data_IF_017942810015
#
_entry.id   IF_017942810015
#
_cell.length_a   1.000
_cell.length_b   1.000
_cell.length_c   1.000
_cell.angle_alpha   90.00
_cell.angle_beta   90.00
_cell.angle_gamma   90.00
#
_symmetry.space_group_name_H-M   'P 1'
#
loop_
_entity.id
_entity.type
_entity.pdbx_description
1 polymer ?
#
# COMPACT_ATOMS: atom_id res chain seq x y z
N UNK A 1 -11.88 -9.33 -2.57
CA UNK A 1 -12.19 -8.69 -4.07
C UNK A 1 -10.84 -7.86 -3.18
N UNK A 2 -9.99 -7.41 -4.62
CA UNK A 2 -8.47 -6.37 -4.21
C UNK A 2 -8.70 -5.17 -4.88
N UNK A 3 -8.28 -3.96 -4.07
CA UNK A 3 -8.13 -2.61 -5.48
C UNK A 3 -6.72 -2.29 -5.11
N UNK A 4 -6.25 -1.89 -6.34
CA UNK A 4 -5.09 -1.13 -6.67
C UNK A 4 -5.76 0.04 -6.97
N UNK A 5 -5.15 1.05 -5.87
CA UNK A 5 -4.87 2.82 -5.56
C UNK A 5 -3.11 2.72 -5.28
N UNK A 6 -3.70 4.34 -5.65
CA UNK A 6 -2.54 5.37 -6.04
C UNK A 6 -2.36 6.52 -4.41
N UNK A 7 -0.82 6.48 -4.02
CA UNK A 7 -1.02 7.73 -3.10
C UNK A 7 0.16 8.63 -4.02
N UNK A 8 -0.27 9.76 -3.42
CA UNK A 8 0.40 10.97 -4.29
C UNK A 8 2.09 11.31 -3.45
N UNK A 9 3.16 11.64 -3.53
CA UNK A 9 4.13 12.36 -2.60
C UNK A 9 4.94 13.40 -3.60
N UNK A 10 5.25 14.39 -2.68
CA UNK A 10 6.19 15.53 -3.60
C UNK A 10 7.29 14.87 -2.76
N UNK A 11 8.43 15.74 -3.38
CA UNK A 11 10.05 15.60 -2.44
C UNK A 11 9.61 15.42 -0.94
N UNK A 12 9.14 16.12 -0.73
CA UNK A 12 9.05 16.53 0.97
C UNK A 12 7.97 15.53 1.20
N UNK A 13 7.11 15.40 1.20
CA UNK A 13 6.57 14.55 1.65
C UNK A 13 6.70 12.72 1.53
N UNK A 14 7.23 12.66 0.49
CA UNK A 14 7.55 11.20 0.38
C UNK A 14 9.53 11.48 1.37
N UNK A 15 10.28 12.32 1.46
CA UNK A 15 10.80 12.03 2.80
C UNK A 15 10.62 11.87 4.16
N UNK A 16 9.61 12.72 4.66
CA UNK A 16 9.11 12.50 5.71
C UNK A 16 8.77 11.36 5.41
N UNK A 17 7.89 10.47 5.06
CA UNK A 17 7.16 9.32 4.94
C UNK A 17 8.38 8.41 5.35
N UNK A 18 10.02 8.37 4.35
CA UNK A 18 11.17 7.35 4.34
C UNK A 18 11.79 7.60 6.08
N UNK A 19 11.69 8.83 6.43
CA UNK A 19 12.16 9.14 8.05
C UNK A 19 11.37 8.76 9.03
N UNK A 20 9.78 8.59 9.10
CA UNK A 20 8.98 8.10 9.50
C UNK A 20 9.16 6.89 9.60
N UNK A 21 9.41 5.82 8.99
CA UNK A 21 9.08 4.61 8.58
C UNK A 21 10.54 3.85 9.17
N UNK A 22 11.75 5.06 9.14
CA UNK A 22 13.10 4.07 9.41
C UNK A 22 12.98 4.54 10.97
N UNK A 23 12.83 5.96 11.70
CA UNK A 23 12.48 6.14 12.85
C UNK A 23 11.51 4.97 14.10
N UNK A 24 10.59 4.36 13.22
CA UNK A 24 9.75 3.68 13.93
C UNK A 24 10.34 1.95 13.72
N UNK A 25 11.26 1.86 12.86
CA UNK A 25 11.57 0.61 12.54
C UNK A 25 10.70 -0.56 11.82
N UNK A 26 9.44 0.34 11.03
CA UNK A 26 8.77 -0.56 10.81
C UNK A 26 8.85 -0.59 9.07
N UNK A 27 8.83 -1.72 8.86
CA UNK A 27 9.88 -2.19 6.96
C UNK A 27 8.52 -2.33 6.51
N UNK A 28 7.25 -2.33 7.14
CA UNK A 28 5.72 -2.12 6.15
C UNK A 28 5.72 -0.80 5.34
N UNK A 29 4.28 -0.21 5.19
CA UNK A 29 3.98 1.00 4.46
C UNK A 29 3.18 1.68 5.74
N UNK A 30 2.98 2.98 5.74
CA UNK A 30 1.86 3.95 5.91
C UNK A 30 1.47 5.03 5.28
N UNK A 31 0.37 5.43 5.05
CA UNK A 31 -0.29 6.47 4.66
C UNK A 31 -1.40 7.22 5.06
N UNK A 32 -0.81 8.44 5.35
CA UNK A 32 -2.29 9.26 5.85
C UNK A 32 -2.69 10.03 4.68
N UNK A 33 -4.15 10.27 5.05
CA UNK A 33 -5.14 10.61 3.82
C UNK A 33 -6.06 11.83 4.59
N UNK A 34 -5.80 12.68 3.74
CA UNK A 34 -7.22 13.90 4.30
C UNK A 34 -8.50 13.38 4.13
N UNK A 35 -8.99 12.44 3.32
CA UNK A 35 -10.33 11.59 3.16
C UNK A 35 -10.03 10.07 3.41
N UNK A 36 -11.32 9.29 4.27
CA UNK A 36 -11.10 7.56 4.03
C UNK A 36 -11.19 7.51 2.52
N UNK A 37 -10.69 6.28 2.42
CA UNK A 37 -10.58 5.23 1.23
C UNK A 37 -12.31 5.33 0.97
N UNK A 38 -12.61 5.32 -0.17
CA UNK A 38 -13.82 5.24 -0.91
C UNK A 38 -14.94 4.22 -0.59
N UNK A 39 -16.09 4.75 -0.34
CA UNK A 39 -17.02 3.70 -0.04
C UNK A 39 -17.20 2.50 -0.87
N UNK A 40 -16.79 2.86 -1.90
CA UNK A 40 -16.90 1.78 -2.62
C UNK A 40 -15.87 0.73 -2.74
N UNK A 41 -14.91 0.92 -2.02
CA UNK A 41 -13.82 0.15 -1.58
C UNK A 41 -14.03 -0.46 -0.03
N UNK A 42 -14.68 -2.06 -0.62
CA UNK A 42 -15.16 -2.98 0.61
C UNK A 42 -13.87 -2.61 2.18
N UNK A 43 -14.96 -2.67 3.18
CA UNK A 43 -14.29 -2.18 4.23
C UNK A 43 -13.59 -3.76 4.35
N UNK A 44 -12.34 -3.39 5.11
CA UNK A 44 -11.45 -4.94 5.55
C UNK A 44 -11.48 -5.54 4.49
N UNK A 45 -11.06 -4.90 2.68
CA UNK A 45 -10.60 -5.50 1.89
C UNK A 45 -9.01 -5.13 2.02
N UNK A 46 -8.37 -5.66 1.09
CA UNK A 46 -6.74 -5.79 1.01
C UNK A 46 -6.58 -4.94 -0.14
N UNK A 47 -5.98 -3.98 0.09
CA UNK A 47 -5.95 -2.73 -0.87
C UNK A 47 -4.29 -2.61 -1.36
N UNK A 48 -3.73 -2.66 -2.46
CA UNK A 48 -2.19 -2.64 -2.81
C UNK A 48 -2.49 -0.74 -3.25
N UNK A 49 -1.69 -0.57 -2.64
CA UNK A 49 -1.00 1.21 -2.59
C UNK A 49 0.31 1.45 -3.76
N UNK A 50 -0.06 2.22 -4.89
CA UNK A 50 1.04 2.50 -5.59
C UNK A 50 1.45 3.59 -4.85
N UNK A 51 3.30 3.68 -4.59
CA UNK A 51 3.58 5.28 -4.24
C UNK A 51 4.28 5.98 -5.05
N UNK A 52 3.53 7.07 -5.80
CA UNK A 52 3.83 7.86 -6.87
C UNK A 52 4.63 9.26 -6.18
N UNK A 53 5.92 9.09 -6.58
CA UNK A 53 6.59 10.38 -6.23
C UNK A 53 6.29 11.40 -7.86
N UNK A 54 5.17 12.46 -7.34
CA UNK A 54 5.24 13.19 -8.63
C UNK A 54 6.74 13.67 -8.56
N UNK A 55 7.16 14.16 -8.01
CA UNK A 55 8.34 15.36 -8.00
C UNK A 55 9.51 14.67 -8.96
N UNK A 56 9.87 13.43 -8.79
CA UNK A 56 10.35 12.60 -9.76
C UNK A 56 9.86 11.36 -10.74
N UNK A 57 8.24 11.37 -11.12
CA UNK A 57 7.82 11.18 -12.03
C UNK A 57 8.01 9.45 -11.93
N UNK A 58 8.08 8.62 -11.25
CA UNK A 58 8.21 7.60 -10.56
C UNK A 58 7.09 6.65 -9.80
N UNK A 59 6.96 5.50 -10.06
CA UNK A 59 7.04 4.74 -8.49
C UNK A 59 7.88 4.97 -7.87
N UNK A 60 7.59 4.75 -6.41
CA UNK A 60 9.12 4.11 -5.49
C UNK A 60 8.36 3.30 -4.88
N UNK A 61 7.38 2.43 -4.67
CA UNK A 61 7.17 1.43 -4.12
C UNK A 61 5.45 0.98 -4.21
N UNK A 62 5.32 -0.52 -3.79
CA UNK A 62 3.42 -0.44 -3.81
C UNK A 62 3.80 -1.06 -2.20
N UNK A 63 2.72 -0.94 -1.50
CA UNK A 63 2.59 -1.03 0.19
C UNK A 63 1.22 -2.28 0.20
N UNK A 64 0.47 -2.77 0.73
CA UNK A 64 -0.54 -3.26 1.03
C UNK A 64 -0.99 -3.53 2.59
N UNK A 65 -2.09 -2.62 2.23
CA UNK A 65 -3.28 -2.18 3.57
C UNK A 65 -4.53 -2.88 3.66
N UNK A 66 -4.89 -2.99 4.58
CA UNK A 66 -6.58 -3.32 4.56
C UNK A 66 -7.37 -1.87 4.79
N UNK A 67 -8.59 -1.78 4.17
CA UNK A 67 -9.06 -0.80 4.53
C UNK A 67 -10.00 -0.85 5.88
N UNK A 68 -9.22 -0.63 6.52
CA UNK A 68 -9.37 -0.02 8.21
C UNK A 68 -8.48 0.71 8.11
N UNK A 69 -8.98 2.33 8.42
CA UNK A 69 -8.29 3.16 8.87
C UNK A 69 -8.05 2.89 10.43
N UNK A 70 -6.50 3.22 11.04
CA UNK A 70 -6.26 3.70 12.37
C UNK A 70 -6.67 4.71 13.31
N UNK A 71 -8.17 4.57 14.14
CA UNK A 71 -8.39 5.71 14.24
C UNK A 71 -7.87 6.48 15.75
N UNK A 72 -6.64 5.44 16.05
CA UNK A 72 -6.37 5.81 17.69
C UNK A 72 -4.92 6.37 17.15
N UNK A 73 -5.04 7.38 16.55
CA UNK A 73 -3.24 8.02 16.60
C UNK A 73 -3.56 9.69 17.41
N UNK A 74 -2.91 9.90 18.31
CA UNK A 74 -2.47 10.61 19.39
C UNK A 74 -1.73 12.26 18.39
N UNK A 75 -1.93 13.27 18.84
CA UNK A 75 -1.14 14.46 18.46
C UNK A 75 0.23 14.43 18.40
N UNK A 76 1.18 13.05 19.58
CA UNK A 76 2.44 12.64 19.45
C UNK A 76 3.05 12.16 18.23
N UNK A 77 1.81 11.67 17.42
CA UNK A 77 2.01 10.53 16.16
C UNK A 77 1.78 11.45 14.62
N UNK A 78 2.38 12.98 14.76
CA UNK A 78 2.27 13.93 13.37
C UNK A 78 2.99 13.14 12.68
N UNK A 79 2.60 12.90 11.84
CA UNK A 79 3.19 12.00 10.57
C UNK A 79 4.07 13.36 9.32
N UNK A 80 3.03 14.11 9.05
CA UNK A 80 3.20 15.20 7.82
C UNK A 80 3.13 16.55 8.45
N UNK A 81 3.92 17.37 8.28
CA UNK A 81 3.57 18.98 9.02
C UNK A 81 2.42 19.59 8.49
N UNK A 82 2.14 19.22 7.46
CA UNK A 82 0.37 19.45 7.05
C UNK A 82 -0.06 18.73 7.99
N UNK A 83 -1.14 19.37 9.08
CA UNK A 83 -2.16 18.46 9.82
C UNK A 83 -3.03 17.59 8.79
N UNK A 84 -3.70 18.75 7.77
CA UNK A 84 -4.57 18.25 7.14
C UNK A 84 -4.75 17.18 6.30
N UNK A 85 -3.41 16.06 6.28
CA UNK A 85 -3.00 14.63 5.57
C UNK A 85 -2.86 13.89 6.83
N UNK A 86 -3.20 13.90 8.05
CA UNK A 86 -3.40 13.11 9.51
C UNK A 86 -4.26 12.54 9.78
N UNK A 87 -5.59 12.96 8.82
CA UNK A 87 -6.87 12.32 9.44
C UNK A 87 -7.06 11.11 9.44
N UNK A 88 -6.67 10.42 8.54
CA UNK A 88 -6.68 8.85 8.36
C UNK A 88 -5.17 8.62 8.01
N UNK A 89 -5.32 7.17 8.90
CA UNK A 89 -4.02 6.71 8.75
C UNK A 89 -4.31 5.16 8.60
N UNK A 90 -3.26 4.48 7.16
CA UNK A 90 -3.50 3.26 6.79
C UNK A 90 -1.69 2.66 6.71
N UNK A 91 -1.98 1.41 7.95
CA UNK A 91 -0.67 0.83 8.03
C UNK A 91 -1.32 -0.51 7.45
N UNK A 92 -0.01 -0.89 6.94
CA UNK A 92 0.26 -2.57 5.95
C UNK A 92 1.74 -2.69 6.53
N UNK A 93 1.45 -4.37 6.91
CA UNK A 93 2.50 -4.74 7.51
C UNK A 93 3.78 -5.66 6.29
N UNK A 94 3.16 -5.15 5.04
CA UNK A 94 4.08 -5.54 3.64
C UNK A 94 4.52 -4.25 2.85
N UNK A 95 5.62 -3.85 2.35
CA UNK A 95 5.99 -3.31 1.45
C UNK A 95 7.52 -3.13 0.79
N UNK A 96 7.27 -3.45 -0.87
CA UNK A 96 7.81 -3.66 -1.95
C UNK A 96 8.38 -2.11 -2.37
N UNK A 97 9.77 -1.79 -2.22
CA UNK A 97 10.23 -0.43 -2.89
C UNK A 97 10.28 -1.19 -4.45
N UNK A 98 10.81 0.37 -5.46
CA UNK A 98 11.04 0.10 -6.09
C UNK A 98 11.75 -0.61 -6.85
N UNK A 99 13.00 -1.11 -6.25
CA UNK A 99 14.11 -2.15 -6.43
C UNK A 99 13.66 -3.56 -6.84
N UNK A 100 12.69 -3.89 -5.97
CA UNK A 100 12.16 -5.25 -5.33
C UNK A 100 11.44 -5.44 -6.37
N UNK A 101 10.37 -4.84 -6.73
CA UNK A 101 9.11 -4.95 -7.73
C UNK A 101 10.08 -4.95 -9.19
N UNK A 102 11.12 -4.55 -9.49
CA UNK A 102 11.66 -4.20 -10.24
C UNK A 102 12.30 -5.36 -10.82
N UNK A 103 13.26 -6.08 -9.93
CA UNK A 103 13.59 -7.42 -9.91
C UNK A 103 12.66 -8.41 -9.92
N UNK A 104 11.57 -8.45 -9.07
CA UNK A 104 10.67 -9.94 -9.55
C UNK A 104 9.52 -9.03 -11.14
N UNK A 105 9.29 -8.12 -10.77
CA UNK A 105 8.28 -7.61 -12.35
C UNK A 105 8.88 -6.28 -13.38
N UNK A 106 10.08 -6.32 -13.60
CA UNK A 106 10.48 -5.02 -14.24
C UNK A 106 9.49 -4.17 -15.78
N UNK A 107 8.38 -5.08 -15.97
CA UNK A 107 7.25 -4.47 -16.59
C UNK A 107 5.99 -3.72 -16.16
N UNK A 108 6.13 -4.18 -14.61
CA UNK A 108 4.72 -3.66 -13.65
C UNK A 108 5.05 -2.46 -13.50
N UNK A 109 6.80 -2.19 -12.78
CA UNK A 109 7.14 -0.96 -12.72
C UNK A 109 7.30 -0.21 -13.89
N UNK A 110 7.94 -0.10 -15.08
CA UNK A 110 7.88 0.45 -16.18
C UNK A 110 6.25 1.08 -16.94
N UNK A 111 5.59 -0.05 -16.71
CA UNK A 111 3.99 0.19 -16.91
C UNK A 111 3.10 1.15 -16.32
N UNK A 112 3.51 1.36 -14.94
CA UNK A 112 3.06 1.91 -13.85
C UNK A 112 3.63 3.44 -13.95
N UNK A 113 5.14 3.32 -14.28
CA UNK A 113 5.72 4.74 -14.35
C UNK A 113 4.91 5.72 -15.81
N UNK A 114 4.60 4.87 -16.62
CA UNK A 114 4.05 5.46 -17.86
C UNK A 114 2.56 5.91 -17.49
N UNK A 115 1.52 4.76 -17.34
CA UNK A 115 -0.06 5.40 -17.07
C UNK A 115 -0.62 6.16 -16.02
N UNK A 116 0.60 6.22 -14.62
CA UNK A 116 0.68 7.22 -13.57
C UNK A 116 1.10 9.13 -14.40
N UNK A 117 2.36 8.96 -14.84
CA UNK A 117 2.70 10.34 -14.61
C UNK A 117 2.41 11.05 -16.08
N UNK A 118 2.84 10.08 -17.30
CA UNK A 118 2.57 10.51 -18.49
C UNK A 118 0.82 10.01 -19.32
N UNK A 119 0.65 10.73 -20.17
CA UNK A 119 -0.63 10.64 -21.05
C UNK A 119 -1.53 11.34 -20.87
N UNK A 120 -2.85 11.54 -21.23
CA UNK A 120 -3.74 12.57 -21.13
C UNK A 120 -4.61 12.14 -19.91
N UNK A 121 -4.92 10.74 -19.67
CA UNK A 121 -5.45 10.51 -18.19
C UNK A 121 -4.39 10.00 -17.66
N UNK A 122 -2.92 10.50 -16.76
CA UNK A 122 -2.00 10.39 -16.17
C UNK A 122 -2.67 10.74 -14.66
N UNK A 123 -2.43 10.06 -13.24
CA UNK A 123 -2.52 10.38 -12.01
C UNK A 123 -2.35 11.37 -11.13
N UNK A 124 -1.58 11.80 -11.55
CA UNK A 124 -0.63 13.42 -11.06
C UNK A 124 -1.33 14.27 -9.80
N UNK A 125 -2.25 14.18 -10.22
CA UNK A 125 -3.62 14.92 -9.44
C UNK A 125 -4.52 14.41 -8.58
N UNK A 126 -4.97 15.64 -7.37
CA UNK A 126 -6.21 14.85 -6.70
C UNK A 126 -5.16 14.08 -5.30
N UNK A 127 -5.61 14.58 -4.17
CA UNK A 127 -5.66 14.11 -2.51
C UNK A 127 -6.05 12.91 -2.26
N UNK A 128 -5.24 12.66 -1.07
CA UNK A 128 -5.65 11.07 -0.33
C UNK A 128 -5.11 9.93 -1.21
N UNK A 129 -5.58 8.70 -0.85
CA UNK A 129 -5.17 7.08 -1.63
C UNK A 129 -6.64 7.12 -2.61
N UNK A 130 -6.69 6.83 -3.95
CA UNK A 130 -7.62 6.97 -5.21
C UNK A 130 -7.20 5.54 -6.07
N UNK A 131 -8.19 4.51 -6.10
CA UNK A 131 -8.05 3.51 -7.16
C UNK A 131 -7.91 3.83 -8.19
N UNK A 132 -6.85 3.13 -8.54
CA UNK A 132 -6.65 3.08 -10.21
C UNK A 132 -7.51 2.98 -10.88
N UNK A 133 -8.11 3.71 -11.61
CA UNK A 133 -9.30 3.27 -12.80
C UNK A 133 -9.26 2.18 -13.44
N UNK A 134 -9.69 1.18 -13.81
CA UNK A 134 -9.79 -0.48 -14.39
C UNK A 134 -8.94 -0.33 -15.97
N UNK A 135 -9.41 0.68 -16.60
CA UNK A 135 -8.78 1.53 -17.78
C UNK A 135 -7.75 1.20 -17.89
N UNK A 136 -6.81 1.85 -16.72
CA UNK A 136 -5.32 2.16 -17.19
C UNK A 136 -4.94 0.48 -16.81
N UNK A 137 -5.26 0.03 -16.00
CA UNK A 137 -4.85 -1.29 -15.43
C UNK A 137 -4.90 -2.60 -16.73
N UNK A 138 -5.79 -2.35 -17.39
CA UNK A 138 -5.80 -2.79 -18.27
C UNK A 138 -5.04 -2.39 -20.05
N UNK A 139 -4.04 -1.42 -19.51
CA UNK A 139 -3.17 -0.60 -20.60
C UNK A 139 -2.16 -1.92 -21.12
N UNK A 140 -2.61 -1.31 -22.77
CA UNK A 140 -1.45 -2.71 -23.23
C UNK A 140 -0.12 -2.84 -23.09
N UNK A 141 0.42 -1.71 -22.24
CA UNK A 141 1.94 -1.78 -21.25
C UNK A 141 1.81 -3.13 -20.36
N UNK A 142 1.07 -3.53 -19.80
CA UNK A 142 0.84 -4.87 -19.18
C UNK A 142 0.53 -5.81 -20.20
N UNK A 143 0.54 -5.82 -21.17
CA UNK A 143 0.08 -6.68 -22.39
C UNK A 143 -0.25 -7.88 -21.89
N UNK A 144 -1.64 -7.38 -21.80
CA UNK A 144 -2.98 -8.66 -21.52
C UNK A 144 -2.57 -9.34 -19.76
N UNK A 145 -1.46 -8.73 -18.97
CA UNK A 145 -1.36 -8.99 -17.28
C UNK A 145 -2.60 -9.11 -16.42
N UNK A 146 -2.90 -9.77 -15.80
CA UNK A 146 -3.85 -9.41 -14.71
C UNK A 146 -2.29 -9.08 -13.63
N UNK A 147 -2.40 -7.54 -13.17
CA UNK A 147 -1.98 -7.09 -12.51
C UNK A 147 -2.01 -7.02 -10.98
N UNK A 148 -3.53 -7.55 -10.83
CA UNK A 148 -3.94 -7.62 -9.64
C UNK A 148 -3.29 -9.19 -8.58
N UNK A 149 -3.52 -10.18 -9.70
CA UNK A 149 -3.25 -11.33 -9.96
C UNK A 149 -1.39 -11.58 -9.50
N UNK A 150 -0.90 -11.07 -10.61
CA UNK A 150 0.80 -10.68 -10.44
C UNK A 150 1.54 -10.17 -8.99
N UNK A 151 0.21 -9.27 -8.94
CA UNK A 151 1.09 -8.22 -7.34
C UNK A 151 1.06 -9.61 -6.45
N UNK A 152 -0.33 -10.45 -6.68
CA UNK A 152 -0.31 -10.64 -5.37
C UNK A 152 0.29 -12.06 -5.13
N UNK A 153 0.86 -12.89 -6.74
CA UNK A 153 2.13 -13.80 -6.19
C UNK A 153 3.50 -13.44 -6.16
N UNK A 154 3.70 -11.63 -6.27
CA UNK A 154 4.59 -11.11 -5.77
C UNK A 154 4.68 -11.11 -4.57
N UNK A 155 4.06 -10.58 -3.82
CA UNK A 155 3.31 -10.31 -2.33
C UNK A 155 3.90 -11.89 -1.43
N UNK A 156 3.80 -12.77 -2.10
CA UNK A 156 3.57 -13.92 -1.24
C UNK A 156 4.08 -14.56 -1.63
N UNK A 157 4.98 -14.67 -2.88
CA UNK A 157 6.28 -15.30 -2.99
C UNK A 157 7.39 -14.52 -1.88
N UNK A 158 7.24 -12.94 -1.77
CA UNK A 158 8.53 -12.07 -1.25
C UNK A 158 8.28 -12.32 0.35
N UNK A 159 6.86 -12.69 0.86
CA UNK A 159 6.85 -12.38 2.14
C UNK A 159 6.17 -13.46 2.48
N UNK A 160 6.45 -15.07 1.98
CA UNK A 160 6.13 -16.23 2.16
C UNK A 160 6.36 -16.87 3.61
N UNK A 161 7.40 -16.06 3.99
CA UNK A 161 8.04 -16.87 5.44
C UNK A 161 7.11 -16.06 7.07
N UNK A 162 7.38 -15.00 6.44
CA UNK A 162 6.65 -13.69 7.22
C UNK A 162 5.04 -14.34 7.45
N UNK A 163 4.34 -14.44 6.08
CA UNK A 163 3.14 -15.15 6.01
C UNK A 163 2.89 -16.02 6.81
N UNK A 164 3.98 -17.11 6.82
CA UNK A 164 3.96 -18.28 7.46
C UNK A 164 4.06 -18.41 8.63
N UNK A 165 4.71 -17.60 9.39
CA UNK A 165 5.08 -17.29 11.08
C UNK A 165 3.92 -16.64 11.43
N UNK A 166 3.42 -15.52 11.06
CA UNK A 166 2.02 -15.08 11.25
C UNK A 166 0.96 -15.97 11.39
N UNK A 167 0.56 -16.85 10.29
CA UNK A 167 -0.34 -18.36 10.11
C UNK A 167 0.20 -19.19 11.23
N UNK A 168 0.74 -19.53 11.90
CA UNK A 168 1.29 -20.32 12.53
C UNK A 168 0.83 -19.63 14.34
N UNK A 169 1.43 -18.04 14.59
CA UNK A 169 1.44 -17.57 15.46
C UNK A 169 -0.16 -17.25 16.42
N UNK A 170 -1.02 -17.12 14.92
CA UNK A 170 -2.27 -17.18 15.06
C UNK A 170 -2.96 -18.25 15.27
N UNK A 171 -2.65 -19.63 15.10
CA UNK A 171 -3.32 -21.05 15.48
C UNK A 171 -3.02 -21.23 16.81
N UNK A 172 -1.47 -21.05 17.13
CA UNK A 172 -1.55 -20.88 18.48
C UNK A 172 -2.19 -19.87 19.61
N UNK A 173 -2.66 -19.19 19.20
CA UNK A 173 -3.19 -18.01 20.07
C UNK A 173 -4.73 -18.35 19.82
N UNK A 174 -5.33 -18.91 19.14
CA UNK A 174 -6.55 -19.40 18.76
C UNK A 174 -6.92 -20.86 19.85
N UNK A 175 -5.75 -21.74 19.70
CA UNK A 175 -5.79 -22.87 20.62
C UNK A 175 -5.50 -22.35 21.69
N UNK A 176 -4.56 -21.47 22.32
CA UNK A 176 -4.69 -21.39 24.33
C UNK A 176 -5.61 -20.44 24.50
N UNK A 177 -6.99 -20.19 23.44
CA UNK A 177 -8.10 -19.44 23.85
C UNK A 177 -9.35 -20.80 24.09
N UNK A 178 -8.84 -21.59 23.59
CA UNK A 178 -9.91 -22.63 23.34
C UNK A 178 -9.73 -23.84 24.82
N UNK A 179 -8.56 -23.77 25.55
CA UNK A 179 -8.29 -24.65 26.64
C UNK A 179 -9.77 -24.84 27.37
N UNK A 180 -10.52 -26.07 27.48
CA UNK A 180 -11.37 -26.06 28.38
C UNK A 180 -11.39 -25.87 29.95
N UNK A 181 -11.52 -24.70 30.74
CA UNK A 181 -11.88 -24.71 31.93
C UNK A 181 -12.36 -26.40 32.42
N UNK A 182 -11.51 -27.03 33.11
CA UNK A 182 -11.82 -28.22 33.49
C UNK A 182 -12.06 -27.42 35.03
N UNK A 183 -13.70 -28.12 35.64
CA UNK A 183 -14.44 -27.73 36.21
C UNK A 183 -14.11 -28.86 37.61
#
# INVERSE_FOLDING_TARGET
MTTIASTRFNAKTWQENCSHREREKFPGCIYCAPTPLSQKIQANSIVFVVEMNNSRNKIEGIGVIKNIPNYNFTRRDRFYEDSNYNAYVYKGGYRLGRNELKQSNSRIVKALDNILFKGKSHLKRGSGIKTIPEKLLKHDLFAGMNLEKELKDIFVTHFQKEIAEKKELKKEHHDQQNVPISI
#
